data_IF_878017624029
#
_entry.id   IF_878017624029
#
_cell.length_a   1.000
_cell.length_b   1.000
_cell.length_c   1.000
_cell.angle_alpha   90.00
_cell.angle_beta   90.00
_cell.angle_gamma   90.00
#
_symmetry.space_group_name_H-M   'P 1'
#
loop_
_entity.id
_entity.type
_entity.pdbx_description
1 polymer ?
#
# COMPACT_ATOMS: atom_id res chain seq x y z
N UNK A 1 -7.88 -8.80 16.60
CA UNK A 1 -7.67 -8.02 15.42
C UNK A 1 -6.17 -8.14 15.03
N UNK A 2 -5.30 -8.26 14.37
CA UNK A 2 -3.76 -7.72 14.08
C UNK A 2 -3.89 -7.44 12.45
N UNK A 3 -3.55 -6.08 12.20
CA UNK A 3 -3.28 -5.32 10.62
C UNK A 3 -1.64 -5.00 10.46
N UNK A 4 -0.66 -4.86 11.58
CA UNK A 4 0.17 -4.15 11.80
C UNK A 4 0.92 -4.74 13.18
N UNK A 5 2.03 -4.65 13.68
CA UNK A 5 2.91 -4.94 14.51
C UNK A 5 2.45 -3.97 15.62
N UNK A 6 2.11 -2.77 15.52
CA UNK A 6 1.98 -1.47 15.78
C UNK A 6 -0.07 -1.27 16.17
N UNK A 7 -0.74 -2.18 15.24
CA UNK A 7 -1.93 -2.48 15.24
C UNK A 7 -2.70 -3.00 15.32
N UNK A 8 -2.68 -3.83 17.09
CA UNK A 8 -3.71 -5.04 17.36
C UNK A 8 -4.59 -4.63 18.43
N UNK A 9 -5.72 -5.08 18.34
CA UNK A 9 -6.63 -4.89 19.12
C UNK A 9 -7.78 -5.81 19.58
N UNK A 10 -8.46 -5.65 20.56
CA UNK A 10 -9.87 -6.54 20.75
C UNK A 10 -11.09 -5.35 19.92
N UNK A 11 -11.71 -5.40 19.31
CA UNK A 11 -12.24 -5.01 18.38
C UNK A 11 -14.02 -5.17 19.12
N UNK A 12 -14.14 -3.90 18.69
CA UNK A 12 -16.29 -3.88 19.31
C UNK A 12 -16.67 -4.94 18.37
N UNK A 13 -17.95 -5.82 18.78
CA UNK A 13 -18.76 -6.32 18.17
C UNK A 13 -19.72 -5.87 17.05
N UNK A 14 -20.03 -6.01 16.63
CA UNK A 14 -21.72 -5.28 15.49
C UNK A 14 -22.83 -4.98 16.43
N UNK A 15 -23.18 -5.43 17.29
CA UNK A 15 -24.57 -4.91 18.76
C UNK A 15 -23.41 -4.21 19.27
N UNK A 16 -22.13 -3.67 19.00
CA UNK A 16 -21.98 -2.82 19.75
C UNK A 16 -22.30 -1.23 19.04
N UNK A 17 -22.44 -1.19 17.06
CA UNK A 17 -23.06 -0.56 16.92
C UNK A 17 -24.48 -0.16 16.82
N UNK A 18 -24.81 -0.61 17.67
CA UNK A 18 -26.73 -0.57 17.70
C UNK A 18 -27.10 0.48 18.35
N UNK A 19 -27.91 1.49 17.98
CA UNK A 19 -28.46 3.05 18.41
C UNK A 19 -28.55 3.01 20.00
N UNK A 20 -28.78 1.88 20.64
CA UNK A 20 -29.03 1.78 21.92
C UNK A 20 -27.34 1.68 22.78
N UNK A 21 -26.18 1.22 21.85
CA UNK A 21 -25.37 1.28 22.94
C UNK A 21 -24.10 2.35 21.87
N UNK A 22 -24.44 2.97 20.74
CA UNK A 22 -23.62 3.94 20.11
C UNK A 22 -24.78 4.97 19.56
N UNK A 23 -23.85 5.82 19.45
CA UNK A 23 -23.78 7.57 18.66
C UNK A 23 -23.06 7.27 17.23
N UNK A 24 -23.87 6.71 15.97
CA UNK A 24 -23.81 7.17 14.61
C UNK A 24 -23.14 8.78 14.55
N UNK A 25 -22.08 8.59 14.28
CA UNK A 25 -21.32 10.24 14.31
C UNK A 25 -21.79 10.42 12.72
N UNK A 26 -21.34 11.80 12.20
CA UNK A 26 -21.92 11.88 10.86
C UNK A 26 -21.44 11.18 9.38
N UNK A 27 -20.10 10.52 10.11
CA UNK A 27 -20.19 8.99 8.53
C UNK A 27 -20.76 7.87 8.88
N UNK A 28 -20.90 7.45 8.12
CA UNK A 28 -22.16 6.19 8.48
C UNK A 28 -21.17 4.62 9.12
N UNK A 29 -20.12 5.12 8.96
CA UNK A 29 -19.21 4.16 8.76
C UNK A 29 -18.59 4.05 10.35
N UNK A 30 -18.95 5.49 11.11
CA UNK A 30 -17.92 5.32 12.10
C UNK A 30 -19.11 6.06 13.56
N UNK A 31 -18.85 4.86 14.29
CA UNK A 31 -19.62 5.28 15.75
C UNK A 31 -19.01 5.71 17.28
N UNK A 32 -19.33 6.82 17.86
CA UNK A 32 -18.88 6.34 19.23
C UNK A 32 -19.84 5.90 20.36
N UNK A 33 -18.63 4.50 20.88
CA UNK A 33 -19.41 4.02 21.78
C UNK A 33 -19.54 4.13 22.68
N UNK A 34 -21.05 3.76 23.62
CA UNK A 34 -21.49 5.13 24.44
C UNK A 34 -21.87 3.85 25.61
N UNK A 35 -22.42 2.78 25.12
CA UNK A 35 -22.09 1.47 26.19
C UNK A 35 -21.88 0.02 25.67
N UNK A 36 -20.62 0.06 24.72
CA UNK A 36 -20.50 -1.41 24.71
C UNK A 36 -20.23 -2.53 25.17
N UNK A 37 -20.33 -3.53 24.73
CA UNK A 37 -20.50 -4.75 25.28
C UNK A 37 -19.12 -5.27 26.18
N UNK A 38 -17.80 -4.82 25.83
CA UNK A 38 -16.59 -4.07 26.46
C UNK A 38 -16.52 -3.33 27.10
N UNK A 39 -16.33 -2.72 28.27
CA UNK A 39 -16.46 -1.37 28.69
C UNK A 39 -15.04 -0.53 28.58
N UNK A 40 -14.17 -1.36 28.34
CA UNK A 40 -13.36 -0.83 28.10
C UNK A 40 -13.11 0.55 26.81
N UNK A 41 -13.72 0.27 25.82
CA UNK A 41 -14.30 0.61 25.21
C UNK A 41 -14.94 1.51 24.91
N UNK A 42 -15.77 2.10 26.37
CA UNK A 42 -16.58 3.65 26.58
C UNK A 42 -15.88 4.53 26.28
N UNK A 43 -16.31 5.28 25.39
CA UNK A 43 -16.03 6.65 24.84
C UNK A 43 -15.08 6.97 23.83
N UNK A 44 -14.67 5.76 23.42
CA UNK A 44 -14.05 4.98 22.23
C UNK A 44 -14.95 5.75 20.63
N UNK A 45 -14.16 6.19 19.65
CA UNK A 45 -14.70 5.96 18.19
C UNK A 45 -14.06 4.86 17.76
N UNK A 46 -15.35 3.46 17.24
CA UNK A 46 -14.88 2.86 16.32
C UNK A 46 -15.19 3.36 14.55
N UNK A 47 -14.05 3.11 13.83
CA UNK A 47 -14.10 3.68 12.45
C UNK A 47 -13.59 2.42 11.30
N UNK A 48 -14.28 1.84 10.35
CA UNK A 48 -14.00 0.83 9.62
C UNK A 48 -12.56 1.56 9.02
N UNK A 49 -12.31 2.96 8.33
CA UNK A 49 -11.62 3.47 7.62
C UNK A 49 -10.25 3.24 8.08
N UNK A 50 -10.28 3.47 9.80
CA UNK A 50 -9.08 3.32 10.71
C UNK A 50 -8.43 1.91 10.25
N UNK A 51 -8.89 0.59 10.06
CA UNK A 51 -8.53 -0.28 9.69
C UNK A 51 -8.17 -0.57 8.51
N UNK A 52 -7.64 0.24 7.41
CA UNK A 52 -7.00 0.10 6.68
C UNK A 52 -5.54 0.13 6.26
N UNK A 53 -5.00 -0.30 5.44
CA UNK A 53 -3.83 -0.37 4.56
C UNK A 53 -3.55 -0.18 2.81
N UNK A 54 -2.35 0.26 3.03
CA UNK A 54 -2.06 0.43 1.65
C UNK A 54 -1.23 -0.78 1.10
N UNK A 55 -1.48 -0.85 -0.27
CA UNK A 55 -1.22 -2.17 -1.10
C UNK A 55 0.12 -2.36 -0.74
N UNK A 56 0.98 -2.06 -1.46
CA UNK A 56 2.34 -1.89 -0.81
C UNK A 56 2.66 -2.51 0.63
N UNK A 57 2.08 -2.42 1.93
CA UNK A 57 2.14 -3.17 3.34
C UNK A 57 1.01 -4.23 3.78
N UNK A 58 0.06 -4.22 2.72
CA UNK A 58 -1.26 -5.28 2.64
C UNK A 58 -0.48 -6.78 2.70
N UNK A 59 0.13 -7.37 3.11
CA UNK A 59 0.78 -8.50 3.18
C UNK A 59 0.05 -9.59 4.56
N UNK A 60 -0.44 -9.49 5.29
CA UNK A 60 -1.15 -10.11 6.50
C UNK A 60 -1.82 -9.36 6.98
N UNK A 61 -2.74 -9.88 7.44
CA UNK A 61 -4.13 -9.35 8.58
C UNK A 61 -4.88 -10.81 9.11
N UNK A 62 -5.12 -10.15 9.93
CA UNK A 62 -6.22 -11.61 10.85
C UNK A 62 -6.77 -10.97 12.05
N UNK A 63 -7.58 -12.31 12.41
CA UNK A 63 -7.95 -12.68 13.65
C UNK A 63 -7.22 -13.24 14.80
N UNK A 64 -6.94 -13.10 16.28
CA UNK A 64 -7.09 -14.47 17.15
C UNK A 64 -8.41 -14.45 18.24
N UNK A 65 -8.85 -15.70 18.47
CA UNK A 65 -9.43 -16.33 19.32
C UNK A 65 -9.20 -16.70 20.27
N UNK A 66 -9.48 -16.04 21.58
CA UNK A 66 -8.67 -16.52 22.79
C UNK A 66 -8.99 -17.86 23.12
N UNK A 67 -10.48 -18.37 22.94
CA UNK A 67 -11.07 -19.96 23.40
C UNK A 67 -11.25 -20.36 22.03
N UNK A 68 -11.37 -21.41 21.03
CA UNK A 68 -10.07 -21.62 21.05
C UNK A 68 -9.53 -20.91 20.95
N UNK A 69 -7.71 -21.31 21.39
CA UNK A 69 -6.65 -20.30 21.19
C UNK A 69 -6.13 -20.18 19.32
N UNK A 70 -6.94 -19.89 18.49
CA UNK A 70 -6.61 -19.67 16.91
C UNK A 70 -6.45 -18.77 16.05
N UNK A 71 -5.73 -18.69 15.26
CA UNK A 71 -5.77 -17.29 14.42
C UNK A 71 -6.20 -17.79 13.40
N UNK A 72 -6.77 -17.04 12.45
CA UNK A 72 -7.68 -16.93 11.12
C UNK A 72 -6.88 -15.28 10.29
N UNK A 73 -6.17 -15.93 9.16
CA UNK A 73 -4.98 -14.82 8.70
C UNK A 73 -5.47 -14.59 7.20
N UNK A 74 -5.74 -13.61 6.35
CA UNK A 74 -5.60 -13.14 5.14
C UNK A 74 -4.12 -13.24 4.97
N UNK A 75 -3.90 -13.73 3.93
CA UNK A 75 -2.28 -13.84 3.32
C UNK A 75 -2.55 -13.55 1.71
N UNK A 76 -2.08 -12.28 1.52
CA UNK A 76 -1.75 -11.81 -0.02
C UNK A 76 -0.19 -12.18 -0.43
N UNK A 77 0.27 -12.91 -1.29
CA UNK A 77 1.57 -13.54 -1.44
C UNK A 77 1.69 -12.42 -2.88
N UNK A 78 0.87 -11.61 -3.36
CA UNK A 78 1.56 -10.93 -4.87
C UNK A 78 0.28 -10.02 -4.43
N UNK A 79 0.18 -8.78 -4.82
CA UNK A 79 -0.70 -7.77 -5.65
C UNK A 79 -1.22 -7.27 -6.58
N UNK A 80 -0.51 -8.54 -7.79
CA UNK A 80 -0.78 -8.11 -9.12
C UNK A 80 -2.50 -7.70 -9.46
N UNK A 81 -3.22 -8.49 -8.99
CA UNK A 81 -4.69 -8.33 -8.89
C UNK A 81 -5.00 -7.02 -8.53
N UNK A 82 -4.64 -6.11 -7.88
CA UNK A 82 -4.93 -5.08 -7.01
C UNK A 82 -4.67 -3.64 -8.03
N UNK A 83 -6.20 -2.78 -7.77
CA UNK A 83 -5.82 -1.45 -7.94
C UNK A 83 -5.09 -0.34 -7.35
N UNK A 84 -4.99 0.31 -8.49
CA UNK A 84 -4.71 2.06 -7.40
C UNK A 84 -3.00 2.11 -7.40
N UNK A 85 -2.34 1.20 -7.70
CA UNK A 85 -1.05 1.16 -7.68
C UNK A 85 -0.32 0.97 -5.84
N UNK A 86 0.71 1.01 -5.44
CA UNK A 86 1.06 0.71 -4.27
C UNK A 86 0.48 1.27 -2.99
N UNK A 87 0.34 3.11 -3.41
CA UNK A 87 -0.24 3.85 -2.47
C UNK A 87 -1.55 3.90 -2.10
N UNK A 88 -2.54 2.97 -2.94
CA UNK A 88 -4.19 2.90 -2.41
C UNK A 88 -4.58 1.79 -1.42
N UNK A 89 -5.18 2.27 -0.60
CA UNK A 89 -5.19 1.91 0.54
C UNK A 89 -6.77 1.13 0.53
N UNK A 90 -6.65 0.09 1.54
CA UNK A 90 -7.80 -0.85 1.36
C UNK A 90 -8.42 -1.47 2.95
N UNK A 91 -9.80 -1.66 3.26
CA UNK A 91 -10.06 -2.28 4.03
C UNK A 91 -9.40 -3.48 4.66
N UNK A 92 -9.01 -3.99 5.51
CA UNK A 92 -8.41 -5.02 5.99
C UNK A 92 -9.44 -5.90 6.50
N UNK A 93 -9.96 -5.42 7.92
CA UNK A 93 -10.78 -5.51 9.04
C UNK A 93 -11.58 -4.80 9.35
N UNK A 94 -12.92 -5.63 10.01
CA UNK A 94 -14.40 -4.71 10.67
C UNK A 94 -14.71 -4.88 11.28
N UNK A 95 -15.65 -4.36 12.13
CA UNK A 95 -16.45 -4.36 13.54
C UNK A 95 -16.77 -5.72 13.34
N UNK A 96 -16.74 -6.74 14.86
CA UNK A 96 -17.01 -8.02 14.95
C UNK A 96 -15.52 -9.26 14.21
N UNK A 97 -15.96 -10.29 13.95
CA UNK A 97 -14.25 -11.00 13.21
C UNK A 97 -14.50 -11.09 11.99
N UNK A 98 -14.69 -10.10 11.76
CA UNK A 98 -14.29 -9.58 9.85
C UNK A 98 -13.29 -9.76 9.54
N UNK A 99 -13.16 -10.50 8.19
CA UNK A 99 -11.63 -10.33 7.65
C UNK A 99 -11.71 -10.19 6.07
N UNK A 100 -11.41 -9.04 5.42
CA UNK A 100 -11.45 -8.54 3.76
C UNK A 100 -10.18 -8.77 3.23
N UNK A 101 -10.08 -9.01 2.05
CA UNK A 101 -9.69 -8.98 1.29
C UNK A 101 -10.45 -8.46 0.13
N UNK A 102 -10.23 -7.53 0.05
CA UNK A 102 -10.41 -6.37 -1.16
C UNK A 102 -10.23 -6.34 -2.47
N UNK A 103 -10.75 -6.39 -3.54
CA UNK A 103 -10.62 -6.74 -4.94
C UNK A 103 -10.74 -5.45 -5.71
N UNK A 104 -11.76 -4.51 -5.30
CA UNK A 104 -12.08 -3.33 -5.85
C UNK A 104 -12.92 -2.58 -5.06
N UNK A 105 -12.84 -1.56 -5.12
CA UNK A 105 -13.10 -0.48 -4.14
C UNK A 105 -13.58 1.25 -4.53
N UNK A 106 -14.47 2.13 -4.76
CA UNK A 106 -14.30 3.93 -4.46
C UNK A 106 -13.50 4.14 -3.20
N UNK A 107 -12.88 3.18 -1.78
CA UNK A 107 -12.45 4.30 -1.14
C UNK A 107 -11.00 4.77 -1.37
N UNK A 108 -11.10 6.16 -1.02
CA UNK A 108 -9.45 6.99 -0.79
C UNK A 108 -9.26 7.31 -2.35
N UNK A 109 -9.87 6.65 -3.63
CA UNK A 109 -10.30 7.12 -4.65
C UNK A 109 -10.92 7.48 -5.38
N UNK A 110 -12.07 7.20 -5.15
CA UNK A 110 -13.73 7.32 -6.01
C UNK A 110 -13.88 6.26 -7.04
N UNK A 111 -14.98 6.48 -8.15
CA UNK A 111 -15.37 5.63 -8.62
C UNK A 111 -14.51 5.26 -9.82
N UNK A 112 -13.32 5.83 -9.99
CA UNK A 112 -12.64 5.44 -11.40
C UNK A 112 -11.43 3.90 -10.84
N UNK A 113 -11.75 4.20 -9.54
CA UNK A 113 -10.83 3.21 -9.15
C UNK A 113 -12.14 1.79 -8.62
N UNK A 114 -13.16 1.64 -9.51
CA UNK A 114 -14.61 0.80 -9.75
C UNK A 114 -14.21 0.46 -10.86
N UNK A 115 -14.44 -0.79 -11.80
CA UNK A 115 -14.33 -0.90 -13.08
C UNK A 115 -15.40 -0.89 -13.57
N UNK A 116 -15.71 0.15 -14.72
CA UNK A 116 -16.83 0.13 -15.47
C UNK A 116 -16.44 -0.39 -16.57
N UNK A 117 -17.86 -0.80 -17.03
CA UNK A 117 -17.49 -1.58 -18.59
C UNK A 117 -18.59 -1.05 -19.69
N UNK A 118 -18.05 -0.77 -20.86
CA UNK A 118 -18.76 -0.99 -22.11
C UNK A 118 -19.84 -1.77 -22.32
N UNK A 119 -20.82 -1.66 -22.89
CA UNK A 119 -21.61 -2.79 -24.18
C UNK A 119 -21.22 -3.51 -24.39
N UNK A 120 -20.64 -5.25 -24.57
CA UNK A 120 -20.13 -5.42 -25.14
C UNK A 120 -18.58 -5.90 -24.93
N UNK A 121 -18.24 -5.43 -23.99
CA UNK A 121 -16.86 -5.18 -23.30
C UNK A 121 -16.55 -6.57 -22.67
N UNK A 122 -15.55 -7.46 -23.34
CA UNK A 122 -15.57 -8.68 -22.99
C UNK A 122 -14.17 -8.29 -21.97
N UNK A 123 -14.31 -8.80 -20.34
CA UNK A 123 -13.21 -8.58 -19.43
C UNK A 123 -12.65 -10.06 -19.06
N UNK A 124 -11.76 -10.38 -18.28
CA UNK A 124 -11.39 -11.28 -17.36
C UNK A 124 -10.23 -11.14 -16.86
N UNK A 125 -10.46 -11.31 -15.64
CA UNK A 125 -9.47 -11.11 -14.64
C UNK A 125 -8.94 -12.38 -13.42
N UNK A 126 -8.04 -12.36 -12.72
CA UNK A 126 -7.93 -13.52 -11.74
C UNK A 126 -7.50 -12.52 -10.72
N UNK A 127 -8.09 -12.94 -9.72
CA UNK A 127 -7.81 -12.27 -8.58
C UNK A 127 -7.39 -13.25 -7.71
N UNK A 128 -6.25 -12.78 -7.12
CA UNK A 128 -5.60 -13.67 -5.83
C UNK A 128 -4.39 -14.16 -6.72
N UNK A 129 -3.73 -15.04 -6.06
CA UNK A 129 -4.45 -16.15 -4.99
C UNK A 129 -4.62 -15.64 -3.36
N UNK A 130 -5.60 -15.59 -2.87
CA UNK A 130 -5.52 -15.17 -1.14
C UNK A 130 -5.51 -16.51 -0.53
N UNK A 131 -4.91 -16.51 0.34
CA UNK A 131 -4.53 -17.77 1.27
C UNK A 131 -4.78 -17.44 2.40
N UNK A 132 -6.10 -18.11 2.96
CA UNK A 132 -6.02 -18.64 3.92
C UNK A 132 -5.79 -18.97 5.11
N UNK A 133 -4.87 -18.15 6.04
CA UNK A 133 -4.17 -19.47 6.58
C UNK A 133 -4.52 -19.58 8.40
N UNK A 134 -4.93 -21.08 8.89
CA UNK A 134 -5.01 -20.92 10.13
C UNK A 134 -3.90 -21.31 11.22
N UNK A 135 -3.95 -21.04 12.35
CA UNK A 135 -2.97 -21.39 12.95
C UNK A 135 -3.70 -21.31 14.53
N UNK A 136 -3.31 -22.24 15.33
CA UNK A 136 -3.70 -22.92 16.86
C UNK A 136 -2.12 -22.71 17.79
N UNK A 137 -2.77 -22.75 18.88
CA UNK A 137 -1.64 -22.56 20.30
C UNK A 137 -2.39 -23.54 21.16
N UNK A 138 -1.96 -23.56 22.38
CA UNK A 138 -2.76 -23.82 23.65
C UNK A 138 -2.68 -22.77 24.46
N UNK A 139 -4.05 -22.84 25.32
CA UNK A 139 -5.06 -21.41 25.58
C UNK A 139 -3.72 -20.71 26.63
N UNK A 140 -4.06 -19.75 26.93
CA UNK A 140 -3.07 -18.69 27.63
C UNK A 140 -1.94 -18.66 26.75
N UNK A 141 -1.70 -19.09 25.56
CA UNK A 141 -0.69 -18.71 24.75
C UNK A 141 -0.79 -16.90 24.49
N UNK A 142 0.33 -16.28 24.70
CA UNK A 142 0.11 -14.75 24.33
C UNK A 142 -0.41 -14.71 22.68
N UNK A 143 -1.26 -14.02 22.53
CA UNK A 143 -1.89 -13.45 21.26
C UNK A 143 -1.14 -12.83 20.13
N UNK A 144 0.42 -12.09 20.62
CA UNK A 144 1.38 -11.54 19.71
C UNK A 144 2.25 -13.30 18.91
N UNK A 145 1.96 -14.44 19.43
CA UNK A 145 2.52 -15.43 19.36
C UNK A 145 1.84 -15.89 17.55
N UNK A 146 0.82 -16.26 17.56
CA UNK A 146 -0.01 -16.38 16.34
C UNK A 146 0.11 -15.31 15.57
N UNK A 147 0.11 -14.15 15.37
CA UNK A 147 0.63 -13.00 14.68
C UNK A 147 1.92 -13.30 14.23
N UNK A 148 2.50 -13.48 15.01
CA UNK A 148 4.46 -13.74 14.67
C UNK A 148 4.44 -14.99 13.47
N UNK A 149 3.72 -15.88 13.87
CA UNK A 149 3.44 -17.10 12.76
C UNK A 149 3.03 -16.94 11.57
N UNK A 150 1.78 -16.36 12.05
CA UNK A 150 1.39 -15.82 10.48
C UNK A 150 2.39 -15.14 9.07
N UNK A 151 2.85 -13.69 10.39
CA UNK A 151 4.26 -13.17 9.37
C UNK A 151 4.88 -13.77 8.46
N UNK A 152 5.25 -14.97 9.68
CA UNK A 152 6.55 -16.28 9.08
C UNK A 152 5.80 -16.63 8.04
N UNK A 153 4.47 -17.22 7.59
CA UNK A 153 3.96 -18.01 6.87
C UNK A 153 3.81 -16.72 5.65
N UNK A 154 3.27 -15.71 5.91
CA UNK A 154 3.27 -14.60 4.61
C UNK A 154 4.18 -14.58 3.90
N UNK A 155 5.95 -14.09 4.55
CA UNK A 155 7.40 -14.91 4.14
C UNK A 155 7.15 -15.68 3.16
N UNK A 156 6.64 -17.00 3.91
CA UNK A 156 6.81 -17.89 3.32
C UNK A 156 6.23 -18.09 1.85
N UNK A 157 4.90 -17.77 1.58
CA UNK A 157 4.19 -17.94 0.60
C UNK A 157 4.35 -16.81 -0.38
N UNK A 158 5.13 -15.40 0.16
CA UNK A 158 5.59 -14.42 -0.81
C UNK A 158 6.86 -15.27 -1.78
N UNK A 159 7.62 -15.74 -0.92
CA UNK A 159 8.67 -16.45 -1.34
C UNK A 159 8.45 -17.50 -2.54
N UNK A 160 7.49 -18.41 -1.71
CA UNK A 160 6.62 -19.44 -3.22
C UNK A 160 5.82 -19.02 -4.00
N UNK A 161 5.14 -17.72 -4.40
CA UNK A 161 4.67 -17.19 -5.79
C UNK A 161 5.85 -17.09 -6.49
N UNK A 162 5.31 -17.25 -8.01
CA UNK A 162 3.97 -17.60 -8.45
C UNK A 162 3.96 -19.38 -7.91
N UNK A 163 2.17 -19.77 -7.69
CA UNK A 163 2.59 -21.26 -7.61
C UNK A 163 2.54 -22.12 -8.51
N UNK A 164 2.47 -22.77 -8.63
CA UNK A 164 2.80 -24.19 -9.75
C UNK A 164 0.92 -24.65 -9.80
N UNK A 165 0.61 -24.80 -8.83
CA UNK A 165 -0.90 -25.75 -8.87
C UNK A 165 -2.05 -24.78 -9.50
N UNK A 166 -2.29 -23.69 -9.44
CA UNK A 166 -3.59 -23.62 -9.82
C UNK A 166 -3.88 -23.99 -11.45
N UNK A 167 -5.13 -24.87 -11.84
CA UNK A 167 -4.92 -25.63 -12.66
C UNK A 167 -5.47 -24.38 -14.00
N UNK A 168 -6.10 -23.25 -14.10
CA UNK A 168 -6.70 -22.33 -14.46
C UNK A 168 -5.81 -22.18 -15.45
N UNK A 169 -6.00 -22.01 -16.87
CA UNK A 169 -5.38 -21.44 -18.20
C UNK A 169 -4.65 -19.78 -18.04
N UNK A 170 -6.01 -18.89 -17.58
CA UNK A 170 -5.77 -17.81 -17.26
C UNK A 170 -4.45 -17.26 -15.96
N UNK A 171 -4.01 -18.20 -14.98
CA UNK A 171 -3.33 -17.92 -14.47
C UNK A 171 -1.67 -18.51 -14.62
N UNK A 172 -0.91 -17.76 -15.08
CA UNK A 172 0.45 -17.97 -15.85
C UNK A 172 1.32 -18.67 -14.55
N UNK A 173 1.90 -19.45 -14.70
CA UNK A 173 2.93 -20.05 -14.14
C UNK A 173 4.38 -19.58 -14.26
N UNK A 174 5.32 -19.69 -12.77
CA UNK A 174 6.12 -18.99 -12.91
C UNK A 174 7.09 -18.71 -13.98
N UNK A 175 7.27 -19.76 -15.07
CA UNK A 175 8.44 -20.16 -16.37
C UNK A 175 7.06 -19.20 -17.49
N UNK A 176 5.92 -18.83 -17.45
CA UNK A 176 5.41 -17.90 -18.15
C UNK A 176 5.80 -16.53 -18.05
N UNK A 177 6.03 -15.61 -16.67
CA UNK A 177 5.83 -14.76 -16.59
C UNK A 177 7.15 -14.32 -16.57
N UNK A 178 7.52 -12.81 -16.71
CA UNK A 178 8.79 -12.59 -16.95
C UNK A 178 9.34 -10.99 -16.06
N UNK A 179 10.50 -10.56 -16.10
CA UNK A 179 11.26 -9.56 -15.26
C UNK A 179 11.77 -8.55 -15.92
N UNK A 180 11.59 -7.29 -15.58
CA UNK A 180 11.75 -5.91 -15.93
C UNK A 180 13.06 -5.49 -15.07
N UNK A 181 14.05 -5.58 -15.58
CA UNK A 181 15.00 -4.85 -14.33
C UNK A 181 15.45 -3.82 -15.48
N UNK A 182 16.14 -2.76 -14.56
CA UNK A 182 16.93 -1.24 -15.26
C UNK A 182 17.35 -0.91 -13.89
N UNK A 183 17.71 0.40 -14.01
CA UNK A 183 18.21 1.75 -13.04
C UNK A 183 17.96 2.75 -13.54
N UNK A 184 17.00 3.57 -12.24
CA UNK A 184 16.52 4.72 -12.51
C UNK A 184 17.69 6.12 -11.97
N UNK A 185 17.72 7.04 -13.13
CA UNK A 185 18.79 7.95 -12.70
C UNK A 185 17.14 9.15 -12.62
N UNK A 186 17.75 10.11 -11.45
CA UNK A 186 16.96 11.30 -12.21
C UNK A 186 17.89 12.47 -12.13
N UNK A 187 17.75 13.54 -13.26
CA UNK A 187 18.08 14.38 -13.95
C UNK A 187 17.31 15.85 -13.91
N UNK A 188 17.92 16.92 -13.10
CA UNK A 188 17.51 18.06 -12.60
C UNK A 188 18.06 19.25 -13.20
N UNK A 189 17.70 20.29 -13.61
CA UNK A 189 18.69 21.17 -14.54
C UNK A 189 18.81 22.11 -13.28
N UNK A 190 18.30 22.18 -12.17
CA UNK A 190 18.31 23.74 -11.27
C UNK A 190 18.56 22.90 -9.82
N UNK A 191 18.97 21.52 -9.74
CA UNK A 191 19.64 21.14 -8.89
C UNK A 191 20.74 20.19 -8.57
N UNK A 192 22.31 20.77 -8.34
CA UNK A 192 23.42 19.99 -7.88
C UNK A 192 23.15 18.21 -6.93
N UNK A 193 23.97 17.99 -7.52
CA UNK A 193 24.13 17.56 -8.70
C UNK A 193 23.09 17.28 -9.93
N UNK A 194 23.63 17.59 -11.46
CA UNK A 194 22.34 17.52 -11.93
C UNK A 194 21.84 16.48 -12.53
N UNK A 195 22.24 15.41 -11.66
CA UNK A 195 21.99 13.68 -12.32
C UNK A 195 22.59 12.99 -10.60
N UNK A 196 21.58 12.11 -10.58
CA UNK A 196 21.37 11.05 -9.31
C UNK A 196 21.19 10.44 -9.48
N UNK A 197 21.38 9.05 -8.66
CA UNK A 197 20.46 7.70 -8.77
C UNK A 197 19.25 8.21 -7.65
N UNK A 198 18.21 7.95 -8.37
CA UNK A 198 16.89 7.63 -7.88
C UNK A 198 16.64 6.51 -7.06
N UNK A 199 17.51 6.80 -6.04
CA UNK A 199 17.51 6.04 -4.50
C UNK A 199 15.77 5.73 -4.11
N UNK A 200 15.66 4.84 -3.60
CA UNK A 200 14.23 4.18 -3.46
C UNK A 200 12.96 4.63 -3.94
N UNK A 201 13.46 4.18 -5.19
CA UNK A 201 12.15 4.82 -6.50
C UNK A 201 11.04 3.73 -6.19
N UNK A 202 10.37 4.42 -6.05
CA UNK A 202 8.79 3.17 -6.92
C UNK A 202 8.77 2.94 -8.09
N UNK A 203 8.68 1.58 -8.65
CA UNK A 203 8.57 1.36 -10.21
C UNK A 203 7.40 0.63 -10.25
N UNK A 204 5.96 0.81 -11.08
CA UNK A 204 5.81 -0.09 -11.36
C UNK A 204 4.84 -0.26 -13.03
N UNK A 205 4.75 -1.24 -13.59
CA UNK A 205 3.87 -1.56 -14.64
C UNK A 205 2.63 -1.51 -14.56
N UNK A 206 1.83 -0.83 -15.47
CA UNK A 206 0.34 -0.97 -15.59
C UNK A 206 0.07 -0.59 -16.84
N UNK A 207 -1.83 -0.53 -17.20
CA UNK A 207 -1.81 -0.44 -18.38
C UNK A 207 -1.03 0.55 -19.25
N UNK A 208 -1.11 1.26 -20.23
CA UNK A 208 -0.93 1.94 -21.01
C UNK A 208 -1.60 3.21 -20.87
N UNK A 209 -1.12 4.52 -20.66
CA UNK A 209 -2.14 5.53 -20.33
C UNK A 209 -1.15 7.05 -19.97
N UNK A 210 -2.01 7.64 -20.15
CA UNK A 210 -1.18 9.21 -19.35
C UNK A 210 -0.53 8.90 -18.25
N UNK A 211 0.99 10.09 -18.08
CA UNK A 211 1.63 10.08 -16.61
C UNK A 211 1.11 10.30 -15.53
N UNK A 212 0.84 9.39 -14.28
CA UNK A 212 0.60 9.32 -13.48
C UNK A 212 -0.74 8.43 -13.52
N UNK A 213 -1.71 7.57 -14.64
CA UNK A 213 -2.49 7.16 -14.31
C UNK A 213 -2.62 5.49 -13.87
N UNK A 214 -1.92 4.85 -13.46
CA UNK A 214 -1.36 3.79 -12.47
C UNK A 214 -1.93 3.97 -11.21
N UNK A 215 -2.27 5.40 -10.71
CA UNK A 215 -3.01 5.02 -9.78
C UNK A 215 -4.43 5.45 -9.25
N UNK A 216 -4.91 5.50 -10.93
CA UNK A 216 -6.10 5.13 -11.06
C UNK A 216 -6.48 3.87 -11.75
N UNK A 217 -5.77 3.34 -12.10
CA UNK A 217 -5.80 1.74 -13.00
C UNK A 217 -7.05 1.47 -12.03
N UNK A 218 -8.21 -0.05 -12.57
CA UNK A 218 -8.71 -0.38 -11.95
C UNK A 218 -8.78 -1.58 -12.75
N UNK A 219 -8.53 -1.76 -14.17
CA UNK A 219 -9.42 -3.11 -15.00
C UNK A 219 -7.97 -3.94 -15.42
N UNK A 220 -7.10 -3.49 -15.25
CA UNK A 220 -5.63 -4.48 -15.82
C UNK A 220 -4.74 -4.94 -14.92
N UNK A 221 -3.82 -5.47 -14.72
CA UNK A 221 -2.58 -6.12 -13.63
C UNK A 221 -1.84 -4.38 -13.46
N UNK A 222 -1.28 -5.03 -12.47
CA UNK A 222 -0.56 -3.71 -11.72
C UNK A 222 0.62 -4.69 -10.98
N UNK A 223 2.01 -4.27 -11.04
CA UNK A 223 3.34 -5.10 -10.63
C UNK A 223 4.30 -3.44 -10.02
N UNK A 224 4.76 -4.04 -9.20
CA UNK A 224 5.69 -2.90 -8.63
C UNK A 224 7.11 -3.30 -7.81
N UNK A 225 7.78 -2.24 -7.76
CA UNK A 225 8.45 -2.72 -6.60
C UNK A 225 9.61 -1.47 -6.38
N UNK A 226 9.89 -1.31 -5.43
CA UNK A 226 11.16 -0.40 -5.02
C UNK A 226 12.38 -0.75 -5.25
N UNK A 227 12.98 0.60 -6.12
CA UNK A 227 14.27 0.22 -6.07
C UNK A 227 15.70 0.41 -4.99
N UNK A 228 16.58 -0.51 -4.86
CA UNK A 228 17.35 0.15 -3.88
C UNK A 228 18.38 1.28 -3.75
N UNK A 229 19.38 1.25 -2.85
CA UNK A 229 20.35 2.61 -2.75
C UNK A 229 21.13 2.31 -3.55
N UNK A 230 21.13 1.98 -4.85
CA UNK A 230 21.96 2.41 -5.40
C UNK A 230 20.91 2.62 -6.94
N UNK A 231 19.36 2.67 -6.69
CA UNK A 231 18.69 2.91 -7.58
C UNK A 231 18.23 1.58 -8.78
N UNK A 232 18.62 0.45 -8.41
CA UNK A 232 17.98 -0.86 -9.43
C UNK A 232 17.39 -0.88 -9.07
N UNK A 233 16.17 -1.65 -9.62
CA UNK A 233 14.93 -2.27 -9.32
C UNK A 233 15.14 -3.49 -10.43
N UNK A 234 14.54 -4.52 -10.33
CA UNK A 234 13.81 -5.33 -11.37
C UNK A 234 11.85 -6.24 -10.63
N UNK A 235 11.13 -5.33 -11.39
CA UNK A 235 9.77 -5.53 -11.30
C UNK A 235 9.59 -7.32 -11.80
N UNK A 236 9.11 -8.59 -10.75
CA UNK A 236 9.64 -10.04 -11.24
C UNK A 236 8.10 -10.26 -11.10
N UNK A 237 7.88 -11.91 -12.18
CA UNK A 237 6.88 -12.41 -11.88
C UNK A 237 5.26 -11.57 -13.29
N UNK A 238 6.28 -10.48 -13.72
CA UNK A 238 5.42 -9.92 -14.81
C UNK A 238 4.72 -10.66 -15.58
N UNK A 239 2.81 -10.51 -16.38
CA UNK A 239 2.59 -11.26 -17.30
C UNK A 239 3.08 -10.90 -18.31
N UNK A 240 2.70 -11.74 -19.37
CA UNK A 240 2.93 -11.01 -20.79
C UNK A 240 1.60 -10.30 -20.86
N UNK A 241 2.03 -9.11 -21.86
CA UNK A 241 1.16 -7.84 -21.53
C UNK A 241 1.92 -6.77 -22.46
N UNK A 242 1.58 -5.78 -22.72
CA UNK A 242 1.75 -4.20 -23.27
C UNK A 242 1.62 -3.60 -21.81
N UNK A 243 2.60 -3.30 -21.52
CA UNK A 243 2.50 -2.09 -19.88
C UNK A 243 3.41 -0.97 -20.24
N UNK A 244 2.88 0.40 -20.01
CA UNK A 244 3.91 1.55 -19.12
C UNK A 244 4.93 1.19 -18.06
N UNK A 245 5.93 2.19 -17.86
CA UNK A 245 6.37 1.24 -16.40
C UNK A 245 6.45 3.18 -16.31
N UNK A 246 5.73 3.09 -14.70
CA UNK A 246 5.22 4.37 -13.98
C UNK A 246 6.67 4.32 -12.86
N UNK A 247 6.79 5.23 -12.29
CA UNK A 247 7.38 5.68 -11.03
C UNK A 247 7.22 7.12 -10.52
N UNK A 248 7.51 7.18 -9.15
CA UNK A 248 8.24 8.10 -8.28
C UNK A 248 9.64 7.90 -7.85
N UNK A 249 10.09 9.35 -7.69
CA UNK A 249 11.03 8.96 -6.83
C UNK A 249 11.27 9.89 -5.45
N UNK A 250 11.14 9.48 -4.35
CA UNK A 250 10.41 10.53 -2.88
C UNK A 250 12.05 11.64 -2.72
N UNK A 251 10.82 12.85 -2.91
CA UNK A 251 11.62 13.84 -2.82
C UNK A 251 12.32 14.75 -3.93
N UNK A 252 11.39 13.94 -5.30
CA UNK A 252 11.35 14.20 -6.65
C UNK A 252 9.99 14.81 -6.67
N UNK A 253 10.21 15.92 -7.71
CA UNK A 253 8.28 16.84 -7.88
C UNK A 253 7.85 15.79 -9.12
N UNK A 254 6.89 15.21 -9.41
CA UNK A 254 6.07 14.51 -10.30
C UNK A 254 5.79 13.38 -10.62
N UNK A 255 5.40 13.10 -11.52
CA UNK A 255 5.33 11.33 -11.81
C UNK A 255 6.42 10.90 -13.45
N UNK A 256 6.56 10.28 -12.53
CA UNK A 256 7.73 8.99 -13.48
C UNK A 256 6.96 8.47 -14.83
N UNK A 257 6.93 8.33 -16.12
CA UNK A 257 6.50 7.37 -17.05
C UNK A 257 8.01 7.23 -18.14
N UNK A 258 8.33 5.84 -18.04
CA UNK A 258 8.77 5.81 -19.63
C UNK A 258 8.70 6.72 -21.33
N UNK A 259 9.59 7.09 -21.28
CA UNK A 259 9.68 8.05 -22.34
C UNK A 259 9.68 7.02 -23.77
N UNK A 260 10.56 5.71 -23.78
CA UNK A 260 10.65 5.31 -25.29
C UNK A 260 9.27 4.37 -25.20
N UNK A 261 8.14 4.58 -24.63
CA UNK A 261 6.57 4.03 -24.85
C UNK A 261 6.78 2.84 -24.25
N UNK A 262 5.62 2.07 -24.55
CA UNK A 262 5.01 0.62 -23.79
C UNK A 262 5.83 -0.46 -23.91
N UNK A 263 6.28 -0.91 -22.96
CA UNK A 263 6.98 -2.18 -22.99
C UNK A 263 6.01 -3.33 -23.18
N UNK A 264 6.60 -4.23 -24.29
CA UNK A 264 6.06 -5.42 -24.63
C UNK A 264 6.55 -6.70 -24.20
N UNK A 265 5.66 -7.49 -23.13
CA UNK A 265 6.32 -8.17 -22.15
C UNK A 265 6.07 -9.70 -22.77
N UNK A 266 7.30 -10.28 -23.38
CA UNK A 266 6.82 -11.75 -23.75
C UNK A 266 6.67 -12.82 -22.91
N UNK A 267 6.24 -14.00 -22.52
CA UNK A 267 6.24 -15.03 -21.70
C UNK A 267 7.97 -15.49 -21.21
N UNK A 268 8.56 -15.36 -20.22
CA UNK A 268 9.31 -16.15 -19.64
C UNK A 268 10.89 -15.16 -19.57
N UNK A 269 10.69 -14.30 -20.32
CA UNK A 269 11.92 -13.50 -20.61
C UNK A 269 12.72 -12.08 -19.42
N UNK A 270 13.97 -11.80 -19.77
CA UNK A 270 13.97 -11.18 -18.73
C UNK A 270 14.56 -9.98 -19.69
N UNK A 271 13.94 -8.31 -19.28
CA UNK A 271 13.64 -7.16 -20.18
C UNK A 271 14.91 -6.58 -19.18
N UNK A 272 16.05 -6.63 -19.92
CA UNK A 272 16.60 -4.88 -19.29
C UNK A 272 17.14 -4.15 -20.02
N UNK A 273 16.13 -2.61 -19.34
CA UNK A 273 16.11 -1.60 -19.44
C UNK A 273 17.46 -0.48 -19.49
N UNK A 274 18.25 -1.06 -19.35
CA UNK A 274 19.89 -0.13 -18.60
C UNK A 274 19.27 1.15 -17.43
N UNK A 275 19.76 1.59 -18.10
CA UNK A 275 19.76 3.07 -16.71
C UNK A 275 19.05 3.69 -18.09
N UNK A 276 17.68 4.15 -17.12
CA UNK A 276 16.78 5.06 -17.51
C UNK A 276 16.37 6.50 -16.88
N UNK A 277 16.33 7.48 -17.56
CA UNK A 277 16.51 8.87 -16.86
C UNK A 277 14.65 9.52 -16.53
N UNK A 278 14.64 10.01 -15.67
CA UNK A 278 13.82 10.68 -14.70
C UNK A 278 14.54 11.97 -14.94
N UNK A 279 13.72 12.80 -16.06
CA UNK A 279 13.66 14.29 -15.86
C UNK A 279 12.74 14.91 -15.05
N UNK A 280 13.67 15.77 -14.09
CA UNK A 280 12.32 16.68 -13.08
C UNK A 280 11.54 17.58 -13.81
N UNK A 281 10.63 18.05 -13.56
CA UNK A 281 9.19 18.62 -14.15
C UNK A 281 9.41 19.99 -13.90
N UNK A 282 10.39 20.30 -13.13
CA UNK A 282 10.72 21.71 -12.79
C UNK A 282 11.08 22.90 -13.94
N UNK A 283 10.58 23.81 -13.73
CA UNK A 283 10.71 24.98 -14.98
C UNK A 283 11.97 26.39 -14.39
N UNK A 284 12.41 25.94 -13.15
CA UNK A 284 13.41 26.84 -12.45
C UNK A 284 13.68 26.48 -11.00
N UNK A 285 14.38 26.53 -10.21
CA UNK A 285 15.02 26.60 -9.08
C UNK A 285 14.46 26.63 -7.91
N UNK A 286 13.84 25.64 -6.72
CA UNK A 286 12.93 25.93 -6.08
C UNK A 286 13.40 26.85 -4.86
N UNK A 287 12.81 28.06 -4.46
CA UNK A 287 13.01 28.94 -4.04
C UNK A 287 12.56 28.47 -2.21
N UNK A 288 11.83 27.85 -2.38
CA UNK A 288 10.96 26.91 -0.75
C UNK A 288 10.11 25.97 -1.28
N UNK A 289 9.86 25.14 -0.07
CA UNK A 289 9.13 23.93 -0.15
C UNK A 289 8.94 23.58 1.21
N UNK A 290 7.50 22.95 1.72
CA UNK A 290 6.94 22.82 2.85
C UNK A 290 6.82 21.33 2.09
N UNK A 291 7.39 20.43 3.31
CA UNK A 291 7.36 18.49 3.39
C UNK A 291 8.77 18.50 2.21
N UNK A 292 8.02 17.47 1.57
CA UNK A 292 8.68 16.11 0.97
C UNK A 292 8.20 15.68 0.29
N UNK A 293 8.45 15.96 -1.40
CA UNK A 293 7.35 14.51 -2.18
C UNK A 293 7.53 13.43 -2.18
N UNK A 294 7.45 12.60 -1.48
CA UNK A 294 7.57 11.22 -1.04
C UNK A 294 5.65 10.43 -1.01
N UNK A 295 4.83 11.04 -1.18
CA UNK A 295 3.31 10.96 -1.23
C UNK A 295 2.97 10.49 0.30
N UNK A 296 3.47 11.30 0.89
CA UNK A 296 3.16 11.02 2.76
C UNK A 296 2.97 12.05 2.94
N UNK A 297 2.16 12.32 4.50
CA UNK A 297 2.11 13.83 4.97
C UNK A 297 3.38 13.81 6.12
N UNK A 298 4.36 13.16 5.92
CA UNK A 298 5.22 12.71 7.50
C UNK A 298 5.88 14.00 7.00
N UNK A 299 6.00 14.87 8.51
CA UNK A 299 7.07 15.72 8.52
C UNK A 299 5.83 17.15 8.67
N UNK A 300 4.68 16.71 8.35
CA UNK A 300 3.85 17.55 8.46
C UNK A 300 3.06 17.28 10.47
N UNK A 301 2.65 18.46 10.99
CA UNK A 301 2.14 18.80 11.99
C UNK A 301 0.52 18.14 11.89
N UNK A 302 0.81 16.69 12.72
CA UNK A 302 -0.69 16.76 12.81
C UNK A 302 -0.81 16.67 14.37
N UNK A 303 -2.36 17.98 14.52
CA UNK A 303 -2.80 17.98 16.13
C UNK A 303 -3.03 17.00 16.59
N UNK A 304 -3.36 16.86 18.16
CA UNK A 304 -3.83 15.69 18.76
C UNK A 304 -5.48 15.53 18.45
N UNK A 305 -6.29 14.50 18.46
CA UNK A 305 -7.42 14.10 18.11
C UNK A 305 -8.33 14.88 19.24
N UNK A 306 -9.53 15.26 19.02
CA UNK A 306 -10.41 15.81 19.85
C UNK A 306 -10.80 14.40 21.08
N UNK A 307 -10.37 14.82 22.22
CA UNK A 307 -10.68 13.68 23.48
C UNK A 307 -11.67 12.89 23.22
N UNK A 308 -13.31 13.55 23.01
CA UNK A 308 -14.23 12.85 22.43
C UNK A 308 -14.47 11.64 21.51
N UNK A 309 -13.18 12.02 20.42
CA UNK A 309 -13.20 11.40 19.80
C UNK A 309 -12.48 10.87 18.95
N UNK A 310 -11.98 9.38 19.85
CA UNK A 310 -10.59 8.60 19.82
C UNK A 310 -10.98 7.77 19.71
N UNK A 311 -10.11 6.70 18.66
CA UNK A 311 -9.67 5.61 18.90
C UNK A 311 -8.52 5.25 19.80
N UNK A 312 -8.63 4.41 20.71
CA UNK A 312 -7.56 4.12 22.10
C UNK A 312 -6.15 3.58 21.27
N UNK A 313 -6.33 2.89 20.08
CA UNK A 313 -5.38 2.26 19.03
C UNK A 313 -4.17 2.98 18.87
N UNK A 314 -4.73 4.31 18.02
CA UNK A 314 -4.12 5.18 17.41
C UNK A 314 -3.59 6.39 18.57
N UNK A 315 -3.55 6.43 19.53
CA UNK A 315 -2.99 7.32 21.16
C UNK A 315 -1.73 7.44 21.10
N UNK A 316 -1.16 6.35 20.56
CA UNK A 316 0.12 5.85 20.88
C UNK A 316 1.03 5.06 20.04
N UNK A 317 0.74 5.55 18.86
CA UNK A 317 1.08 5.43 17.91
C UNK A 317 2.05 6.12 17.44
N UNK A 318 3.35 5.14 17.35
CA UNK A 318 5.01 6.12 16.64
C UNK A 318 4.98 6.65 15.46
N UNK A 319 3.87 6.25 14.15
CA UNK A 319 3.45 7.13 13.32
C UNK A 319 2.84 8.46 13.36
N UNK A 320 3.20 9.01 14.07
CA UNK A 320 3.37 11.16 14.43
C UNK A 320 4.70 10.78 14.31
N UNK A 321 5.81 10.14 13.78
CA UNK A 321 7.48 9.96 13.88
C UNK A 321 7.85 9.35 12.88
N UNK A 322 7.14 8.37 11.85
CA UNK A 322 8.16 7.57 11.15
C UNK A 322 9.23 8.43 10.00
N UNK A 323 10.48 8.98 10.09
CA UNK A 323 10.85 8.66 8.58
C UNK A 323 11.35 7.64 8.62
N UNK A 324 11.45 6.96 6.76
CA UNK A 324 12.06 5.78 6.45
C UNK A 324 13.00 5.50 6.68
N UNK A 325 14.00 4.36 6.91
CA UNK A 325 15.11 4.13 7.33
C UNK A 325 16.37 4.66 6.42
N UNK A 326 15.64 4.97 5.51
CA UNK A 326 16.72 5.83 4.30
C UNK A 326 17.05 6.86 3.73
N UNK A 327 16.21 7.54 4.85
CA UNK A 327 16.22 9.32 5.12
C UNK A 327 17.02 9.81 6.07
N UNK A 328 18.32 9.88 6.22
CA UNK A 328 19.38 10.80 7.18
C UNK A 328 19.30 12.34 5.67
N UNK A 329 18.80 13.03 5.69
CA UNK A 329 18.46 14.18 5.30
C UNK A 329 17.25 15.35 5.14
N UNK A 330 16.94 16.10 6.60
CA UNK A 330 16.69 17.55 5.71
C UNK A 330 16.96 18.66 6.75
N UNK A 331 18.28 19.04 6.97
CA UNK A 331 17.98 20.52 8.02
C UNK A 331 17.41 21.36 6.85
N UNK A 332 16.52 21.94 7.85
CA UNK A 332 15.81 23.31 7.28
C UNK A 332 17.01 24.23 7.24
N UNK A 333 17.66 24.49 5.87
CA UNK A 333 18.12 25.47 5.62
C UNK A 333 17.41 26.25 4.53
N UNK A 334 17.01 27.45 5.82
CA UNK A 334 16.78 29.20 5.20
C UNK A 334 18.28 29.57 4.96
N UNK A 335 17.89 29.49 3.14
CA UNK A 335 18.95 30.57 2.37
C UNK A 335 18.46 31.92 2.72
N UNK A 336 19.05 32.98 3.29
CA UNK A 336 18.38 34.40 3.54
C UNK A 336 18.85 34.60 1.89
N UNK A 337 18.05 35.77 1.44
CA UNK A 337 18.55 36.25 -0.15
C UNK A 337 19.59 37.25 0.51
N UNK A 338 19.93 37.43 -0.75
CA UNK A 338 21.43 38.55 -0.94
C UNK A 338 20.90 39.58 -0.66
N UNK A 339 21.35 40.19 0.55
CA UNK A 339 21.27 41.45 0.21
C UNK A 339 22.50 42.54 -0.25
N UNK A 340 21.90 42.84 -1.58
CA UNK A 340 22.99 43.70 -2.30
C UNK A 340 22.45 45.71 -1.42
N UNK A 341 23.57 45.78 -0.84
CA UNK A 341 23.17 47.46 -0.89
C UNK A 341 24.15 48.18 -2.23
#
# INVERSE_FOLDING_TARGET
MAIADDRQRLMPRPEDLMPDRSQQLTYPGAHLLTNPIEPDFTGEVDDKYQYSMENKELKVHGWVSADPMVGFWIISPSAEFRNGGPMKQNLTSHVGPTCLSMFHSAHYAGFELCPGFEEGEAWKKVFGPVFIYLNSAPTGTPYPTLWQNAQAQAKTERKAWPYSWPASADFPKAGQRSSVCGRLLVSDLFQAPYTWAGKCAFLGLATPGETGSWQTESKGYQFWTQADANANFCIKNVRAGKYDLYGWVPGVVGDYKFKNGPINIQPGVMISLGDIHYSSPRDGPTVWEIGVPNRTANGFFVPDPNPKYVNKLYLNSSRKQVLYPCYKALQLTLIPPPITF
#
